data_IF_826734002040
#
_entry.id   IF_826734002040
#
_cell.length_a   1.000
_cell.length_b   1.000
_cell.length_c   1.000
_cell.angle_alpha   90.00
_cell.angle_beta   90.00
_cell.angle_gamma   90.00
#
_symmetry.space_group_name_H-M   'P 1'
#
loop_
_entity.id
_entity.type
_entity.pdbx_description
1 polymer ?
#
# COMPACT_ATOMS: atom_id res chain seq x y z
N UNK A 1 25.21 6.73 10.25
CA UNK A 1 24.22 6.17 10.91
C UNK A 1 22.91 6.83 10.55
N UNK A 2 21.56 6.23 10.37
CA UNK A 2 20.51 7.13 10.17
C UNK A 2 19.85 8.38 11.40
N UNK A 3 19.65 9.14 10.99
CA UNK A 3 19.22 10.05 11.83
C UNK A 3 17.39 10.65 11.60
N UNK A 4 17.16 9.82 11.06
CA UNK A 4 15.30 9.74 10.81
C UNK A 4 14.96 8.69 10.61
N UNK A 5 13.65 8.28 10.60
CA UNK A 5 13.22 7.35 10.21
C UNK A 5 11.58 8.10 8.77
N UNK A 6 11.68 7.17 7.83
CA UNK A 6 10.87 7.39 6.76
C UNK A 6 9.36 6.74 7.39
N UNK A 7 8.52 7.19 7.85
CA UNK A 7 6.93 6.40 7.82
C UNK A 7 5.83 7.05 6.58
N UNK A 8 4.78 6.77 6.47
CA UNK A 8 3.82 6.47 5.23
C UNK A 8 2.23 6.97 6.12
N UNK A 9 1.45 7.10 5.96
CA UNK A 9 0.43 6.84 6.68
C UNK A 9 0.03 7.46 7.64
N UNK A 10 -1.12 7.03 8.15
CA UNK A 10 -0.79 8.41 9.95
C UNK A 10 -0.57 6.94 11.28
N UNK A 11 -0.11 8.00 11.90
CA UNK A 11 0.97 7.30 13.15
C UNK A 11 0.61 8.24 14.04
N UNK A 12 0.40 7.62 15.31
CA UNK A 12 0.42 8.19 16.80
C UNK A 12 1.94 8.28 17.25
N UNK A 13 2.61 9.54 17.42
CA UNK A 13 3.71 9.03 17.78
C UNK A 13 3.75 9.92 20.03
N UNK A 14 3.84 8.77 20.43
CA UNK A 14 3.77 8.84 21.83
C UNK A 14 5.46 8.60 22.26
N UNK A 15 5.72 9.86 22.95
CA UNK A 15 7.46 9.93 24.26
C UNK A 15 6.72 9.23 25.61
N UNK A 16 7.46 7.85 25.18
CA UNK A 16 7.47 6.85 26.63
C UNK A 16 8.23 6.48 27.62
N UNK A 17 9.57 7.18 27.07
CA UNK A 17 10.50 7.74 27.69
C UNK A 17 11.37 8.23 27.20
N UNK A 18 12.54 8.90 28.52
CA UNK A 18 13.38 10.25 28.50
C UNK A 18 14.38 9.76 28.95
N UNK A 19 15.76 9.58 28.31
CA UNK A 19 16.95 8.99 29.57
C UNK A 19 17.98 10.16 29.24
N UNK A 20 17.92 11.46 29.70
CA UNK A 20 18.65 12.41 28.95
C UNK A 20 18.54 14.04 29.54
N UNK A 21 19.44 14.78 29.89
CA UNK A 21 19.59 15.87 31.01
C UNK A 21 19.08 16.98 30.33
N UNK A 22 19.07 17.16 28.41
CA UNK A 22 19.06 18.23 27.80
C UNK A 22 17.47 18.22 27.00
N UNK A 23 17.02 19.29 27.07
CA UNK A 23 15.61 19.11 25.98
C UNK A 23 15.97 18.58 25.05
N UNK A 24 14.27 18.13 24.69
CA UNK A 24 14.37 16.89 23.56
C UNK A 24 13.37 17.43 22.47
N UNK A 25 13.15 17.00 21.02
CA UNK A 25 12.17 17.42 20.43
C UNK A 25 11.80 16.48 19.34
N UNK A 26 10.67 16.03 18.79
CA UNK A 26 10.89 15.35 17.81
C UNK A 26 10.38 16.14 16.54
N UNK A 27 11.06 16.19 15.47
CA UNK A 27 11.02 16.88 14.12
C UNK A 27 9.98 16.04 13.29
N UNK A 28 9.02 16.78 12.41
CA UNK A 28 8.62 15.92 11.87
C UNK A 28 8.21 17.08 10.36
N UNK A 29 8.81 16.07 9.01
CA UNK A 29 8.83 17.04 7.86
C UNK A 29 8.45 15.82 7.04
N UNK A 30 8.30 16.40 5.59
CA UNK A 30 8.05 16.16 4.56
C UNK A 30 6.08 16.54 4.04
N UNK A 31 5.12 15.46 3.81
CA UNK A 31 3.73 15.74 3.50
C UNK A 31 2.84 15.96 4.61
N UNK A 32 3.61 16.14 6.00
CA UNK A 32 3.49 16.48 7.12
C UNK A 32 4.46 17.12 7.82
N UNK A 33 4.53 18.12 8.39
CA UNK A 33 5.11 19.07 9.11
C UNK A 33 4.47 19.74 10.59
N UNK A 34 5.53 19.44 11.32
CA UNK A 34 5.42 19.80 12.93
C UNK A 34 6.71 19.60 14.19
N UNK A 35 6.41 19.85 15.68
CA UNK A 35 7.25 19.72 16.47
C UNK A 35 6.37 18.95 17.55
N UNK A 36 6.83 17.70 18.05
CA UNK A 36 6.78 17.06 19.52
C UNK A 36 7.30 17.60 20.62
N UNK A 37 6.65 17.59 21.64
CA UNK A 37 7.81 18.36 22.71
C UNK A 37 8.65 16.42 23.08
N UNK A 38 9.49 16.44 23.29
CA UNK A 38 10.10 15.40 23.91
C UNK A 38 9.99 15.17 25.32
N UNK A 39 8.52 15.36 26.14
CA UNK A 39 8.46 14.99 27.07
C UNK A 39 7.64 13.65 27.33
N UNK A 40 7.87 13.10 28.19
CA UNK A 40 7.23 11.50 28.47
C UNK A 40 5.74 11.90 28.69
N UNK A 41 4.95 11.09 27.92
CA UNK A 41 3.14 11.17 27.74
C UNK A 41 3.15 12.16 26.70
N UNK A 42 3.31 12.80 26.15
CA UNK A 42 3.50 13.89 24.71
C UNK A 42 2.88 12.99 23.39
N UNK A 43 1.94 12.98 23.23
CA UNK A 43 1.07 12.40 22.21
C UNK A 43 0.79 13.54 20.71
N UNK A 44 1.18 13.15 19.76
CA UNK A 44 0.62 13.72 18.75
C UNK A 44 0.29 12.64 17.31
N UNK A 45 -0.72 12.58 16.48
CA UNK A 45 -0.99 12.14 15.32
C UNK A 45 -0.76 12.47 14.04
N UNK A 46 0.51 12.10 13.08
CA UNK A 46 0.72 12.90 11.96
C UNK A 46 -0.17 11.96 10.92
N UNK A 47 -0.65 12.62 9.64
CA UNK A 47 -0.90 11.79 8.88
C UNK A 47 -0.14 12.58 7.24
N UNK A 48 0.61 11.64 6.93
CA UNK A 48 0.50 11.83 5.40
C UNK A 48 1.24 11.33 4.31
N UNK A 49 1.55 11.34 2.87
CA UNK A 49 1.88 10.25 2.42
C UNK A 49 3.24 9.70 2.38
N UNK A 50 4.04 10.29 2.66
CA UNK A 50 5.67 10.43 3.19
C UNK A 50 6.62 11.41 4.34
N UNK A 51 6.44 11.34 5.08
CA UNK A 51 7.27 11.91 5.92
C UNK A 51 8.58 11.35 7.02
N UNK A 52 9.15 12.59 7.11
CA UNK A 52 10.76 12.28 8.37
C UNK A 52 10.38 11.96 9.34
N UNK A 53 10.80 11.40 10.08
CA UNK A 53 10.55 12.16 11.92
C UNK A 53 12.00 11.73 12.30
N UNK A 54 12.50 13.06 12.94
CA UNK A 54 13.72 12.94 13.55
C UNK A 54 13.60 13.63 14.80
N UNK A 55 14.73 13.20 15.55
CA UNK A 55 14.65 13.82 17.02
C UNK A 55 15.72 14.73 16.96
N UNK A 56 15.37 15.74 17.70
CA UNK A 56 17.08 17.24 18.08
C UNK A 56 16.65 17.06 19.64
N UNK A 57 18.00 17.59 20.05
CA UNK A 57 18.28 17.78 21.61
C UNK A 57 18.80 19.25 21.37
N UNK A 58 18.83 19.70 22.40
CA UNK A 58 19.76 20.94 23.06
C UNK A 58 20.35 21.28 24.11
N UNK A 59 21.73 21.64 24.12
CA UNK A 59 22.30 21.60 25.20
C UNK A 59 22.58 22.80 25.46
N UNK A 60 22.13 23.67 25.02
CA UNK A 60 22.09 25.21 25.84
C UNK A 60 23.07 26.14 23.87
N UNK A 61 23.12 25.32 23.39
CA UNK A 61 23.68 26.36 22.14
C UNK A 61 22.63 26.30 20.91
N UNK A 62 21.28 26.00 21.26
CA UNK A 62 19.94 25.49 20.30
C UNK A 62 20.47 23.86 19.79
N UNK A 63 18.76 24.04 19.15
CA UNK A 63 18.28 22.83 18.45
C UNK A 63 19.28 22.37 17.76
N UNK A 64 19.40 20.87 17.96
CA UNK A 64 20.44 20.03 17.18
C UNK A 64 20.67 19.03 16.73
N UNK A 65 20.41 17.89 15.75
CA UNK A 65 20.07 16.48 15.31
C UNK A 65 20.81 15.77 16.43
N UNK A 66 20.11 14.75 16.82
CA UNK A 66 20.70 13.57 17.34
C UNK A 66 21.48 12.71 16.54
N UNK A 67 22.34 12.14 16.82
CA UNK A 67 23.49 11.47 16.54
C UNK A 67 23.10 10.10 15.88
N UNK A 68 22.16 9.61 16.38
CA UNK A 68 21.15 8.53 16.00
C UNK A 68 20.09 8.59 16.24
N UNK A 69 19.10 7.93 15.19
CA UNK A 69 17.89 7.53 15.75
C UNK A 69 17.78 5.88 14.85
N UNK A 70 17.04 5.14 15.57
CA UNK A 70 16.66 3.48 15.24
C UNK A 70 15.36 3.63 15.67
N UNK A 71 14.86 2.74 14.15
CA UNK A 71 13.52 2.55 14.39
C UNK A 71 13.31 0.77 14.50
N UNK A 72 12.64 -0.39 15.30
CA UNK A 72 12.69 -1.10 15.29
C UNK A 72 11.74 -1.69 14.40
N UNK A 73 11.82 -2.77 14.00
CA UNK A 73 10.34 -3.26 12.92
C UNK A 73 9.18 -3.11 13.49
N UNK A 74 8.32 -2.98 12.45
CA UNK A 74 7.27 -3.03 12.91
C UNK A 74 6.02 -4.36 13.63
N UNK A 75 5.94 -4.14 14.66
CA UNK A 75 5.35 -5.28 15.19
C UNK A 75 3.41 -5.36 15.52
N UNK A 76 2.69 -6.10 15.20
CA UNK A 76 1.45 -6.67 15.38
C UNK A 76 1.51 -6.47 16.75
N UNK A 77 0.23 -5.56 17.57
CA UNK A 77 0.36 -5.79 19.15
C UNK A 77 -1.12 -4.94 19.39
N UNK A 78 -2.16 -6.55 19.79
CA UNK A 78 -3.50 -6.60 19.57
C UNK A 78 -3.85 -5.41 18.55
N UNK A 79 -3.67 -6.45 17.41
CA UNK A 79 -4.79 -5.82 16.16
C UNK A 79 -3.71 -4.43 15.69
N UNK A 80 -3.01 -3.55 16.10
CA UNK A 80 -2.31 -2.54 16.02
C UNK A 80 -1.16 -2.56 15.49
N UNK A 81 -0.70 -2.01 14.14
CA UNK A 81 0.81 -1.94 14.04
C UNK A 81 1.78 -1.15 14.86
N UNK A 82 2.97 -1.28 15.24
CA UNK A 82 3.13 -0.66 16.16
C UNK A 82 5.14 -0.52 16.44
N UNK A 83 5.45 0.02 16.12
CA UNK A 83 7.29 0.04 16.62
C UNK A 83 7.99 1.19 17.53
N UNK A 84 8.97 0.81 18.13
CA UNK A 84 9.69 1.17 19.22
C UNK A 84 10.67 2.21 18.02
N UNK A 85 11.29 3.97 18.45
CA UNK A 85 12.03 4.10 17.74
C UNK A 85 12.81 5.01 19.25
N UNK A 86 14.38 4.84 19.34
CA UNK A 86 15.01 5.12 20.10
C UNK A 86 16.02 5.99 19.57
N UNK A 87 16.62 7.05 20.28
CA UNK A 87 17.48 8.17 19.83
C UNK A 87 18.49 8.35 20.81
N UNK A 88 20.01 8.23 20.12
CA UNK A 88 21.02 9.19 20.90
C UNK A 88 21.20 10.46 20.14
N UNK A 89 21.21 11.19 21.48
CA UNK A 89 21.57 12.94 21.65
C UNK A 89 23.55 13.00 20.34
N UNK A 90 24.28 12.42 22.12
CA UNK A 90 25.75 12.40 21.69
C UNK A 90 26.28 11.00 22.80
N UNK A 91 27.20 10.57 21.93
CA UNK A 91 27.95 9.36 22.70
C UNK A 91 28.95 10.07 23.26
N UNK A 92 28.92 9.24 24.83
CA UNK A 92 29.52 9.58 25.96
C UNK A 92 30.47 8.57 26.44
N UNK A 93 31.43 8.39 26.75
CA UNK A 93 32.87 7.87 27.58
C UNK A 93 31.20 7.45 28.79
N UNK A 94 30.65 5.98 28.87
CA UNK A 94 29.92 5.08 29.76
C UNK A 94 28.71 5.99 29.08
N UNK A 95 28.05 6.59 28.16
CA UNK A 95 26.81 6.50 28.11
C UNK A 95 26.56 6.39 26.40
N UNK A 96 26.23 4.45 26.19
CA UNK A 96 26.48 4.67 24.33
C UNK A 96 25.51 4.10 24.14
N UNK A 97 24.03 3.71 25.19
CA UNK A 97 22.90 3.10 24.52
C UNK A 97 22.34 4.31 23.96
N UNK A 98 21.26 3.94 22.71
CA UNK A 98 20.41 4.76 22.55
C UNK A 98 18.96 4.64 23.05
N UNK A 99 19.23 5.06 24.05
CA UNK A 99 17.92 5.45 24.67
C UNK A 99 17.43 7.31 25.18
N UNK A 100 17.86 8.02 25.18
CA UNK A 100 17.93 9.18 25.29
C UNK A 100 16.56 10.29 24.96
N UNK A 101 15.64 9.39 24.09
CA UNK A 101 14.11 9.69 24.32
C UNK A 101 13.74 8.32 22.90
N UNK A 102 12.90 7.73 23.22
CA UNK A 102 12.57 6.84 23.44
C UNK A 102 10.90 6.64 22.91
N UNK A 103 10.29 6.67 21.85
CA UNK A 103 9.31 6.91 20.95
C UNK A 103 8.07 5.47 21.17
N UNK A 104 6.81 5.43 21.24
CA UNK A 104 5.96 4.53 20.75
C UNK A 104 5.71 4.55 19.40
N UNK A 105 5.56 4.17 18.24
CA UNK A 105 4.53 5.26 16.89
C UNK A 105 3.81 3.59 16.80
N UNK A 106 2.42 4.38 17.16
CA UNK A 106 1.23 3.34 16.87
C UNK A 106 0.55 3.93 15.45
N UNK A 107 0.39 2.82 14.08
CA UNK A 107 -0.12 3.16 13.05
C UNK A 107 -1.83 3.67 13.64
N UNK A 108 -2.41 4.32 12.64
CA UNK A 108 -4.06 4.41 12.92
C UNK A 108 -4.78 4.75 12.24
N UNK A 109 -6.18 4.40 11.87
CA UNK A 109 -6.85 4.77 10.71
C UNK A 109 -6.53 3.37 10.22
N UNK A 110 -7.27 3.26 8.55
CA UNK A 110 -7.41 2.25 7.76
C UNK A 110 -6.18 1.93 6.69
N UNK A 111 -5.88 1.30 6.41
CA UNK A 111 -4.32 0.86 5.89
C UNK A 111 -4.54 0.94 3.93
N UNK A 112 -5.95 1.42 4.05
CA UNK A 112 -6.34 1.50 2.48
C UNK A 112 -7.14 3.02 2.23
N UNK A 113 -6.87 3.54 1.49
CA UNK A 113 -8.44 5.10 0.87
C UNK A 113 -8.50 4.60 -0.45
N UNK A 114 -9.55 5.10 -0.69
CA UNK A 114 -10.02 5.38 -2.73
C UNK A 114 -9.65 6.92 -2.11
N UNK A 115 -8.66 7.01 -2.94
CA UNK A 115 -8.20 8.38 -3.51
C UNK A 115 -8.97 9.21 -4.59
N UNK A 116 -9.41 10.46 -4.48
CA UNK A 116 -10.26 10.92 -5.15
C UNK A 116 -11.46 10.52 -5.45
N UNK A 117 -12.34 11.02 -6.46
CA UNK A 117 -13.57 10.55 -7.05
C UNK A 117 -13.84 9.19 -7.96
N UNK A 118 -14.47 8.36 -7.77
CA UNK A 118 -14.03 7.20 -9.00
C UNK A 118 -14.58 8.38 -10.51
N UNK A 119 -14.42 7.62 -11.67
CA UNK A 119 -14.44 8.58 -12.76
C UNK A 119 -15.41 6.99 -13.58
N UNK A 120 -16.25 7.62 -14.43
CA UNK A 120 -16.96 7.06 -15.42
C UNK A 120 -16.23 7.16 -16.65
N UNK A 121 -15.51 6.42 -16.71
CA UNK A 121 -14.73 5.76 -18.35
C UNK A 121 -15.84 4.95 -19.12
N UNK A 122 -16.09 5.55 -20.49
CA UNK A 122 -16.78 4.75 -21.68
C UNK A 122 -16.34 5.40 -22.85
N UNK A 123 -16.23 4.96 -24.40
CA UNK A 123 -15.81 4.77 -25.51
C UNK A 123 -14.59 4.50 -25.90
N UNK A 124 -13.91 2.96 -25.39
CA UNK A 124 -13.31 2.62 -25.97
C UNK A 124 -11.76 3.09 -25.46
N UNK A 125 -11.15 2.04 -23.91
CA UNK A 125 -10.02 1.75 -24.04
C UNK A 125 -9.14 1.00 -25.14
N UNK A 126 -10.11 0.25 -26.36
CA UNK A 126 -9.45 0.15 -28.08
C UNK A 126 -11.01 0.31 -28.51
N UNK A 127 -10.70 0.99 -29.68
CA UNK A 127 -11.64 1.13 -31.19
C UNK A 127 -12.14 -0.21 -31.47
N UNK A 128 -13.63 0.00 -30.64
CA UNK A 128 -14.65 -0.97 -31.23
C UNK A 128 -15.48 -1.69 -30.37
N UNK A 129 -15.93 -1.19 -29.14
CA UNK A 129 -16.35 -2.04 -27.71
C UNK A 129 -17.11 -0.62 -27.46
N UNK A 130 -18.41 -0.29 -28.18
CA UNK A 130 -19.18 0.94 -27.88
C UNK A 130 -20.22 0.34 -26.66
N UNK A 131 -20.41 -0.51 -25.96
CA UNK A 131 -21.06 -0.67 -25.36
C UNK A 131 -20.42 -1.15 -23.45
N UNK A 132 -19.01 -0.86 -23.53
CA UNK A 132 -18.10 -1.24 -22.14
C UNK A 132 -18.42 -0.04 -21.52
N UNK A 133 -18.98 0.31 -20.15
CA UNK A 133 -18.36 1.54 -19.25
C UNK A 133 -17.59 0.78 -18.09
N UNK A 134 -17.27 1.50 -17.57
CA UNK A 134 -16.05 0.90 -16.34
C UNK A 134 -16.32 2.23 -15.19
N UNK A 135 -16.58 1.91 -13.80
CA UNK A 135 -16.18 3.11 -12.92
C UNK A 135 -14.52 2.54 -12.63
N UNK A 136 -13.73 3.47 -12.87
CA UNK A 136 -12.53 3.98 -12.63
C UNK A 136 -12.07 4.45 -10.98
N UNK A 137 -11.48 3.44 -10.13
CA UNK A 137 -11.04 3.62 -8.84
C UNK A 137 -9.65 3.90 -8.61
N UNK A 138 -9.29 4.77 -8.27
CA UNK A 138 -7.88 4.68 -8.14
C UNK A 138 -7.45 4.72 -5.90
N UNK A 139 -7.27 3.17 -6.09
CA UNK A 139 -6.95 3.03 -4.95
C UNK A 139 -5.99 3.04 -4.11
N UNK A 140 -5.82 3.60 -2.90
CA UNK A 140 -4.40 3.81 -2.13
C UNK A 140 -3.66 3.12 -1.23
N UNK A 141 -2.58 3.11 -0.69
CA UNK A 141 -1.65 2.26 0.45
C UNK A 141 -1.86 2.87 1.58
N UNK A 142 -2.73 3.41 2.02
CA UNK A 142 -2.47 4.23 3.04
C UNK A 142 -2.00 3.66 4.50
N UNK A 143 -1.66 1.97 4.74
CA UNK A 143 -1.01 1.05 5.51
C UNK A 143 0.26 1.45 5.58
N UNK A 144 0.67 0.57 6.42
CA UNK A 144 2.51 0.55 6.78
C UNK A 144 2.76 -0.98 5.78
N UNK A 145 1.91 -1.80 5.22
CA UNK A 145 2.70 -2.92 5.09
C UNK A 145 2.33 -2.70 3.06
N UNK A 146 2.90 -3.23 2.12
CA UNK A 146 2.54 -3.56 0.75
C UNK A 146 1.19 -4.59 0.88
N UNK A 147 0.13 -4.02 -0.05
CA UNK A 147 -0.67 -5.42 -0.30
C UNK A 147 -0.13 -6.51 -1.15
N UNK A 148 -0.77 -7.75 -0.61
CA UNK A 148 -0.42 -9.06 -0.92
C UNK A 148 -1.27 -9.11 -2.73
N UNK A 149 -0.72 -10.06 -3.32
CA UNK A 149 -0.86 -10.16 -4.23
C UNK A 149 -2.38 -10.75 -4.48
N UNK A 150 -2.69 -11.01 -3.29
CA UNK A 150 -4.33 -11.46 -2.75
C UNK A 150 -5.07 -10.53 -2.10
N UNK A 151 -5.06 -9.06 -2.25
CA UNK A 151 -5.49 -7.85 -2.06
C UNK A 151 -7.01 -7.95 -3.11
N UNK A 152 -8.06 -7.76 -3.27
CA UNK A 152 -9.04 -7.82 -3.69
C UNK A 152 -9.87 -6.59 -3.22
N UNK A 153 -10.30 -5.65 -4.57
CA UNK A 153 -11.26 -4.68 -3.93
C UNK A 153 -13.07 -4.92 -4.37
N UNK A 154 -13.64 -5.22 -3.60
CA UNK A 154 -14.80 -5.09 -4.12
C UNK A 154 -15.71 -3.36 -3.72
N UNK A 155 -16.80 -3.07 -4.45
CA UNK A 155 -17.81 -2.36 -4.15
C UNK A 155 -18.85 -2.83 -2.91
N UNK A 156 -19.29 -2.21 -2.05
CA UNK A 156 -19.97 -3.13 -0.99
C UNK A 156 -21.24 -2.61 -1.64
N UNK A 157 -22.38 -3.45 -0.75
CA UNK A 157 -23.76 -3.83 -1.04
C UNK A 157 -24.46 -2.17 -0.75
N UNK A 158 -23.77 -1.71 0.21
CA UNK A 158 -24.05 -0.10 0.60
C UNK A 158 -23.71 0.95 -0.63
N UNK A 159 -22.55 0.25 -1.05
CA UNK A 159 -21.82 1.31 -1.82
C UNK A 159 -22.21 0.93 -3.07
N UNK A 160 -23.18 -0.14 -4.30
CA UNK A 160 -23.84 -0.79 -5.15
C UNK A 160 -25.31 0.24 -5.14
N UNK A 161 -25.80 0.04 -4.05
CA UNK A 161 -27.09 0.66 -3.49
C UNK A 161 -26.98 2.26 -3.53
N UNK A 162 -26.08 2.56 -3.64
CA UNK A 162 -25.32 4.44 -3.38
C UNK A 162 -25.61 4.58 -4.88
N UNK A 163 -24.65 3.61 -5.71
CA UNK A 163 -24.40 4.22 -7.08
C UNK A 163 -25.77 4.01 -7.91
N UNK A 164 -26.21 2.80 -7.43
CA UNK A 164 -27.61 2.90 -8.32
C UNK A 164 -28.83 4.00 -8.20
N UNK A 165 -28.81 4.34 -6.76
CA UNK A 165 -29.91 5.76 -6.64
C UNK A 165 -29.18 7.08 -7.37
N UNK A 166 -27.81 6.59 -7.93
CA UNK A 166 -27.10 7.78 -9.17
C UNK A 166 -27.07 7.02 -10.01
N UNK A 167 -27.73 6.20 -10.87
CA UNK A 167 -28.18 5.77 -11.72
C UNK A 167 -27.21 4.91 -12.81
N UNK A 168 -26.57 4.83 -11.54
CA UNK A 168 -24.83 4.27 -12.51
C UNK A 168 -25.24 2.65 -11.04
N UNK A 169 -25.48 1.51 -12.22
CA UNK A 169 -25.25 -0.15 -11.85
C UNK A 169 -24.24 -0.67 -12.06
N UNK A 170 -23.53 -1.27 -10.65
CA UNK A 170 -22.06 -1.90 -11.21
C UNK A 170 -22.61 -3.80 -11.82
N UNK A 171 -22.12 -4.00 -12.65
CA UNK A 171 -22.00 -5.61 -13.15
C UNK A 171 -21.60 -6.56 -11.97
N UNK A 172 -22.20 -7.27 -11.68
CA UNK A 172 -21.87 -8.30 -10.51
C UNK A 172 -20.88 -9.41 -10.60
N UNK A 173 -21.12 -9.53 -12.44
CA UNK A 173 -20.10 -10.48 -13.38
C UNK A 173 -19.34 -9.82 -14.49
N UNK A 174 -18.36 -10.74 -14.35
CA UNK A 174 -17.19 -9.97 -15.26
C UNK A 174 -17.40 -10.88 -16.71
N UNK A 175 -18.16 -10.25 -17.55
CA UNK A 175 -17.22 -10.43 -19.27
C UNK A 175 -15.71 -10.39 -19.37
N UNK A 176 -15.59 -11.64 -19.93
CA UNK A 176 -14.15 -11.50 -21.15
C UNK A 176 -13.76 -10.62 -21.49
N UNK A 177 -14.48 -9.85 -21.99
CA UNK A 177 -13.92 -8.94 -23.00
C UNK A 177 -13.19 -7.91 -22.20
N UNK A 178 -14.31 -7.71 -20.79
CA UNK A 178 -14.05 -6.50 -19.86
C UNK A 178 -12.79 -6.09 -18.85
N UNK A 179 -12.07 -7.60 -18.84
CA UNK A 179 -11.22 -8.62 -18.39
C UNK A 179 -10.11 -8.05 -18.94
N UNK A 180 -9.52 -8.49 -20.28
CA UNK A 180 -8.87 -8.58 -21.26
C UNK A 180 -8.32 -6.79 -21.77
N UNK A 181 -9.81 -6.12 -21.67
CA UNK A 181 -9.41 -4.52 -21.41
C UNK A 181 -8.89 -3.86 -20.55
N UNK A 182 -9.24 -4.15 -19.26
CA UNK A 182 -8.68 -3.65 -18.01
C UNK A 182 -7.38 -4.27 -18.17
N UNK A 183 -6.80 -5.61 -18.36
CA UNK A 183 -5.57 -6.32 -17.94
C UNK A 183 -5.94 -6.86 -16.21
N UNK A 184 -7.34 -6.70 -15.53
CA UNK A 184 -7.49 -6.75 -14.53
C UNK A 184 -7.89 -8.44 -13.93
N UNK A 185 -8.01 -8.77 -12.81
CA UNK A 185 -7.73 -10.33 -12.37
C UNK A 185 -9.66 -10.27 -11.45
N UNK A 186 -10.29 -10.96 -11.82
CA UNK A 186 -11.69 -10.86 -11.17
C UNK A 186 -12.07 -11.97 -10.26
N UNK A 187 -12.42 -11.83 -8.97
CA UNK A 187 -13.09 -13.32 -7.91
C UNK A 187 -14.19 -12.86 -7.21
N UNK A 188 -15.23 -13.23 -7.84
CA UNK A 188 -17.05 -13.25 -8.19
C UNK A 188 -17.11 -11.33 -8.27
N UNK A 189 -17.33 -11.11 -8.05
CA UNK A 189 -17.91 -9.49 -7.66
C UNK A 189 -16.92 -8.66 -7.69
N UNK A 190 -15.49 -8.75 -7.08
CA UNK A 190 -14.35 -7.83 -6.26
C UNK A 190 -13.45 -8.48 -7.82
N UNK A 191 -12.61 -7.72 -7.48
CA UNK A 191 -10.95 -7.59 -8.63
C UNK A 191 -9.85 -7.47 -7.74
N UNK A 192 -8.97 -7.43 -8.30
CA UNK A 192 -7.71 -7.75 -8.30
C UNK A 192 -6.96 -6.28 -8.07
N UNK A 193 -6.49 -6.09 -6.92
CA UNK A 193 -5.64 -4.85 -6.86
C UNK A 193 -4.20 -4.91 -6.89
N UNK A 194 -3.30 -4.32 -7.73
CA UNK A 194 -1.97 -4.33 -7.93
C UNK A 194 -1.40 -4.68 -6.53
N UNK A 195 -0.28 -4.97 -6.52
CA UNK A 195 0.53 -4.91 -5.60
C UNK A 195 1.10 -3.49 -4.85
N UNK A 196 0.56 -2.91 -4.33
CA UNK A 196 0.66 -1.29 -3.91
C UNK A 196 1.77 -1.33 -2.60
N UNK A 197 2.87 -0.83 -2.81
CA UNK A 197 3.72 -0.38 -1.40
C UNK A 197 3.18 0.62 -0.66
N UNK A 198 3.46 0.92 0.94
CA UNK A 198 2.81 2.01 1.80
C UNK A 198 3.14 3.45 1.10
N UNK A 199 2.19 3.97 0.69
CA UNK A 199 2.08 5.46 0.01
C UNK A 199 1.76 4.73 -1.65
N UNK A 200 2.19 4.35 -2.41
CA UNK A 200 1.63 4.17 -3.83
C UNK A 200 0.38 3.74 -3.69
N UNK A 201 -0.27 4.19 -5.00
CA UNK A 201 -1.67 3.91 -5.47
C UNK A 201 -1.81 3.10 -7.09
N UNK A 202 -3.08 2.75 -7.42
CA UNK A 202 -3.32 1.90 -8.71
C UNK A 202 -4.85 2.54 -8.41
N UNK A 203 -5.05 2.04 -10.23
CA UNK A 203 -6.55 1.82 -10.36
C UNK A 203 -7.04 0.53 -10.60
N UNK A 204 -8.07 0.75 -10.13
CA UNK A 204 -8.81 -0.82 -10.29
C UNK A 204 -10.35 -0.22 -11.12
N UNK A 205 -10.45 -1.16 -12.32
CA UNK A 205 -11.81 -0.62 -12.81
C UNK A 205 -13.12 -1.51 -12.60
N UNK A 206 -14.36 -1.35 -12.64
CA UNK A 206 -15.67 -1.87 -11.84
C UNK A 206 -16.28 -2.17 -13.40
N UNK A 207 -17.21 -2.90 -14.15
CA UNK A 207 -17.67 -2.74 -15.37
C UNK A 207 -19.19 -2.24 -14.51
N UNK A 208 -20.24 -0.92 -15.54
CA UNK A 208 -21.01 -0.70 -15.13
C UNK A 208 -21.92 -0.18 -16.33
N UNK A 209 -23.33 0.00 -15.82
CA UNK A 209 -24.50 0.19 -16.62
C UNK A 209 -24.24 1.92 -16.35
N UNK A 210 -24.60 3.19 -17.01
CA UNK A 210 -24.70 3.98 -16.34
C UNK A 210 -25.17 4.75 -17.72
N UNK A 211 -26.77 5.61 -17.51
CA UNK A 211 -26.95 6.38 -18.56
C UNK A 211 -25.92 7.79 -18.42
N UNK A 212 -25.97 7.76 -20.01
CA UNK A 212 -24.58 8.83 -20.43
C UNK A 212 -25.47 10.13 -20.01
N UNK A 213 -26.62 10.71 -19.60
CA UNK A 213 -27.08 12.18 -19.39
C UNK A 213 -27.18 12.13 -17.75
N UNK A 214 -26.47 11.12 -16.92
CA UNK A 214 -26.74 11.32 -15.06
C UNK A 214 -25.56 12.17 -14.96
N UNK A 215 -25.90 13.35 -13.77
CA UNK A 215 -25.01 13.65 -13.05
C UNK A 215 -25.13 12.64 -11.84
N UNK A 216 -24.04 11.95 -11.56
CA UNK A 216 -23.67 11.47 -10.52
C UNK A 216 -23.64 12.64 -9.06
N UNK A 217 -24.87 12.47 -8.29
CA UNK A 217 -24.75 13.35 -7.14
C UNK A 217 -23.40 13.01 -6.13
N UNK A 218 -22.70 13.64 -5.59
CA UNK A 218 -22.03 13.32 -4.77
C UNK A 218 -22.13 12.22 -3.41
N UNK A 219 -21.99 10.96 -4.19
CA UNK A 219 -22.59 10.12 -3.19
C UNK A 219 -21.72 9.08 -2.45
N UNK A 220 -21.96 9.01 -0.96
CA UNK A 220 -20.55 8.53 -0.50
C UNK A 220 -20.69 6.58 -1.36
N UNK A 221 -19.29 6.60 -2.01
CA UNK A 221 -19.67 5.15 -2.12
C UNK A 221 -18.64 4.44 -1.20
N UNK A 222 -18.87 3.10 -0.68
CA UNK A 222 -18.24 2.33 0.16
C UNK A 222 -17.61 1.20 -0.36
N UNK A 223 -16.48 0.99 -0.47
CA UNK A 223 -15.45 -0.27 -0.83
C UNK A 223 -15.31 -1.12 0.08
N UNK A 224 -14.63 -1.81 -0.14
CA UNK A 224 -14.19 -2.80 0.54
C UNK A 224 -12.63 -3.74 0.04
N UNK A 225 -11.81 -3.60 1.35
CA UNK A 225 -10.97 -4.16 0.66
C UNK A 225 -11.02 -5.62 1.60
N UNK A 226 -10.47 -6.33 0.51
CA UNK A 226 -10.31 -7.76 1.56
C UNK A 226 -8.96 -8.29 1.60
N UNK A 227 -7.80 -8.94 2.08
CA UNK A 227 -6.62 -9.27 1.70
C UNK A 227 -6.45 -10.87 2.19
N UNK A 228 -5.56 -11.34 2.28
CA UNK A 228 -4.54 -12.81 2.40
C UNK A 228 -5.58 -13.58 3.02
N UNK A 229 -6.76 -14.55 2.58
CA UNK A 229 -7.90 -15.39 3.08
C UNK A 229 -8.65 -14.95 3.65
N UNK A 230 -8.94 -13.88 3.40
CA UNK A 230 -10.73 -12.95 3.66
C UNK A 230 -10.68 -12.64 5.61
N UNK A 231 -9.68 -12.65 5.97
CA UNK A 231 -9.40 -12.41 7.18
C UNK A 231 -9.08 -11.02 7.70
N UNK A 232 -8.44 -10.00 6.70
CA UNK A 232 -8.60 -8.95 7.17
C UNK A 232 -9.43 -7.92 6.11
N UNK A 233 -10.97 -7.78 6.48
CA UNK A 233 -11.49 -6.84 5.76
C UNK A 233 -11.86 -5.09 6.23
N UNK A 234 -11.28 -4.66 5.32
CA UNK A 234 -11.60 -3.00 5.22
C UNK A 234 -12.47 -2.46 4.51
N UNK A 235 -12.56 -1.22 5.26
CA UNK A 235 -13.66 -0.49 4.61
C UNK A 235 -13.43 0.75 4.52
N UNK A 236 -13.36 1.36 3.06
CA UNK A 236 -13.14 3.00 2.86
C UNK A 236 -14.67 3.58 2.32
N UNK A 237 -14.55 4.94 2.79
CA UNK A 237 -15.79 5.75 2.31
C UNK A 237 -15.34 6.77 1.60
N UNK A 238 -15.77 7.15 0.38
CA UNK A 238 -15.60 8.17 -0.22
C UNK A 238 -15.91 9.78 0.11
N UNK A 239 -15.43 10.49 0.91
CA UNK A 239 -16.73 11.57 1.42
C UNK A 239 -16.47 12.59 0.04
N UNK A 240 -17.62 13.09 -0.25
CA UNK A 240 -17.29 14.00 -1.07
C UNK A 240 -17.38 14.38 -3.00
N UNK A 241 -17.98 15.12 -3.66
CA UNK A 241 -18.20 15.61 -5.04
C UNK A 241 -18.46 14.33 -5.86
N UNK A 242 -18.62 14.78 -6.95
CA UNK A 242 -18.87 13.70 -8.47
C UNK A 242 -18.02 13.30 -8.95
N UNK A 243 -17.97 12.45 -9.81
CA UNK A 243 -16.76 11.61 -10.83
C UNK A 243 -16.98 12.81 -11.99
N UNK A 244 -16.16 13.47 -12.23
CA UNK A 244 -16.07 14.20 -13.73
C UNK A 244 -16.07 13.30 -14.54
N UNK A 245 -16.85 13.66 -15.41
CA UNK A 245 -16.56 12.48 -16.87
C UNK A 245 -15.62 13.17 -17.55
N UNK A 246 -15.03 12.41 -17.23
CA UNK A 246 -13.50 13.07 -18.60
C UNK A 246 -13.74 12.05 -19.76
N UNK A 247 -13.64 12.40 -21.27
CA UNK A 247 -13.64 12.12 -22.23
C UNK A 247 -11.90 11.52 -22.75
N UNK A 248 -11.42 10.31 -23.20
CA UNK A 248 -10.49 10.25 -23.45
C UNK A 248 -9.77 11.18 -24.68
N UNK A 249 -8.51 12.05 -23.68
CA UNK A 249 -7.70 12.44 -25.11
C UNK A 249 -7.29 11.62 -25.45
N UNK A 250 -7.11 11.48 -26.89
CA UNK A 250 -7.02 10.52 -28.34
C UNK A 250 -5.64 10.94 -28.46
N UNK A 251 -4.14 10.54 -28.13
CA UNK A 251 -3.34 11.71 -28.47
C UNK A 251 -2.76 10.56 -29.82
N UNK A 252 -2.48 10.43 -31.01
CA UNK A 252 -2.08 9.77 -32.11
C UNK A 252 -0.87 9.12 -32.01
N UNK A 253 -0.65 8.16 -30.83
CA UNK A 253 0.43 7.11 -30.35
C UNK A 253 0.29 5.88 -29.43
N UNK A 254 -1.52 5.67 -29.67
CA UNK A 254 -1.44 4.50 -28.81
C UNK A 254 -1.50 4.66 -27.39
N UNK A 255 -0.89 5.73 -26.99
CA UNK A 255 -0.29 5.85 -25.19
C UNK A 255 -1.49 6.61 -24.81
N UNK A 256 -2.24 6.63 -23.96
CA UNK A 256 -3.58 7.12 -22.94
C UNK A 256 -2.86 7.79 -21.92
N UNK A 257 -2.70 8.78 -21.64
CA UNK A 257 -1.88 9.43 -20.56
C UNK A 257 -2.87 10.74 -20.15
N UNK A 258 -3.44 9.79 -18.75
CA UNK A 258 -4.36 10.39 -17.87
C UNK A 258 -3.14 11.52 -16.74
N UNK A 259 -3.06 12.96 -17.06
CA UNK A 259 -2.74 13.68 -16.57
C UNK A 259 -1.67 13.33 -15.22
N UNK A 260 -0.81 13.89 -15.27
CA UNK A 260 0.46 13.87 -14.22
C UNK A 260 0.61 12.98 -13.34
N UNK A 261 0.09 12.23 -13.86
CA UNK A 261 1.04 10.39 -13.06
C UNK A 261 1.86 9.17 -14.22
N UNK A 262 3.10 9.82 -13.99
CA UNK A 262 3.54 8.07 -14.85
C UNK A 262 3.61 7.11 -13.81
N UNK A 263 2.54 6.20 -14.54
CA UNK A 263 2.52 4.74 -14.08
C UNK A 263 3.08 4.04 -15.08
N UNK A 264 5.08 3.75 -14.60
CA UNK A 264 5.17 2.40 -15.19
C UNK A 264 4.52 1.01 -14.47
N UNK A 265 4.15 0.54 -15.53
CA UNK A 265 3.60 -0.48 -15.87
C UNK A 265 4.78 -1.38 -16.10
N UNK A 266 4.76 -2.13 -14.90
CA UNK A 266 5.94 -3.21 -14.59
C UNK A 266 5.41 -4.11 -15.04
N UNK A 267 6.31 -4.22 -16.19
CA UNK A 267 6.72 -5.76 -17.30
C UNK A 267 7.07 -6.73 -16.83
N UNK A 268 6.92 -7.79 -16.82
CA UNK A 268 7.51 -8.97 -16.44
C UNK A 268 8.10 -9.34 -17.05
N UNK A 269 10.09 -9.68 -16.68
CA UNK A 269 10.97 -10.07 -17.68
C UNK A 269 9.90 -11.10 -18.34
N UNK A 270 10.45 -11.52 -19.41
CA UNK A 270 9.79 -12.91 -20.43
C UNK A 270 11.17 -14.08 -19.84
N UNK A 271 10.00 -14.88 -19.25
CA UNK A 271 10.74 -16.16 -19.25
C UNK A 271 11.86 -16.32 -20.18
N UNK A 272 12.31 -16.64 -20.23
CA UNK A 272 14.05 -17.22 -20.93
C UNK A 272 13.47 -18.67 -21.55
N UNK A 273 13.35 -18.39 -23.17
CA UNK A 273 13.20 -19.84 -23.37
C UNK A 273 14.31 -20.62 -23.24
N UNK A 274 14.60 -22.16 -23.16
CA UNK A 274 15.78 -22.81 -22.73
C UNK A 274 16.32 -22.72 -24.24
N UNK A 275 17.89 -22.88 -24.67
CA UNK A 275 18.58 -22.56 -25.66
C UNK A 275 18.19 -24.11 -26.66
N UNK A 276 18.00 -24.28 -27.70
CA UNK A 276 18.02 -25.98 -28.59
C UNK A 276 18.97 -26.38 -28.71
N UNK A 277 19.11 -27.56 -28.14
CA UNK A 277 20.47 -28.44 -28.55
C UNK A 277 21.18 -28.68 -27.41
N UNK A 278 21.04 -30.05 -26.86
CA UNK A 278 21.90 -30.53 -26.64
C UNK A 278 21.78 -31.96 -27.10
N UNK A 279 22.60 -32.89 -27.92
CA UNK A 279 22.28 -34.10 -28.42
C UNK A 279 22.33 -34.94 -27.22
N UNK A 280 21.85 -35.89 -27.19
CA UNK A 280 22.19 -36.95 -26.54
C UNK A 280 23.60 -37.95 -26.80
N UNK A 281 24.16 -38.23 -25.61
CA UNK A 281 24.82 -39.12 -25.99
C UNK A 281 24.37 -40.40 -24.68
N UNK A 282 23.99 -41.23 -25.66
CA UNK A 282 24.45 -42.72 -24.72
C UNK A 282 25.46 -43.01 -24.14
N UNK A 283 26.07 -43.71 -23.01
CA UNK A 283 26.65 -44.42 -22.81
C UNK A 283 26.49 -45.61 -21.60
N UNK A 284 26.32 -46.51 -22.00
CA UNK A 284 25.91 -47.51 -21.19
C UNK A 284 27.26 -48.65 -19.71
N UNK A 285 26.81 -48.69 -19.08
CA UNK A 285 27.70 -50.31 -18.47
C UNK A 285 27.11 -49.79 -17.10
N UNK A 286 26.15 -50.86 -16.04
CA UNK A 286 26.22 -51.90 -16.09
C UNK A 286 26.68 -52.22 -14.70
N UNK A 287 25.82 -53.33 -14.03
CA UNK A 287 26.40 -54.11 -12.88
C UNK A 287 27.20 -53.53 -11.36
N UNK A 288 26.73 -53.82 -10.34
CA UNK A 288 26.11 -54.83 -9.99
C UNK A 288 26.19 -54.38 -8.38
N UNK A 289 25.18 -55.67 -7.55
CA UNK A 289 25.38 -56.12 -6.34
C UNK A 289 25.94 -55.22 -5.22
N UNK A 290 25.46 -55.15 -3.54
CA UNK A 290 24.44 -55.85 -3.07
C UNK A 290 24.88 -55.89 -1.95
N UNK A 291 24.07 -56.34 -0.59
CA UNK A 291 24.18 -56.33 0.74
C UNK A 291 24.11 -55.39 1.86
N UNK A 292 23.65 -55.24 2.92
CA UNK A 292 23.17 -55.82 3.88
C UNK A 292 23.06 -54.85 5.24
N UNK A 293 21.37 -54.83 5.32
CA UNK A 293 21.25 -55.50 6.73
C UNK A 293 21.80 -55.44 7.97
N UNK A 294 20.73 -54.60 9.40
CA UNK A 294 20.92 -54.49 10.60
C UNK A 294 22.33 -53.16 10.78
N UNK A 295 21.59 -52.75 11.75
CA UNK A 295 20.02 -52.74 12.53
C UNK A 295 20.95 -53.25 14.23
N UNK A 296 20.65 -51.92 15.37
CA UNK A 296 20.67 -51.92 16.44
C UNK A 296 20.75 -50.71 17.65
N UNK A 297 19.78 -50.39 17.93
CA UNK A 297 19.29 -50.23 19.10
C UNK A 297 19.32 -51.02 20.14
N UNK A 298 20.41 -50.82 21.40
CA UNK A 298 19.92 -49.61 22.66
C UNK A 298 21.39 -49.46 22.67
N UNK A 299 21.57 -48.06 23.79
CA UNK A 299 20.57 -47.91 25.32
C UNK A 299 20.44 -46.14 25.60
#
# INVERSE_FOLDING_TARGET
MARSVVLHGSWRVTVVRKDSDWAQRIVVTGAVSGVVPGVVGASETMSGDRWCLAVEHDFGGGWQASEYVHADPVKDRDGRASRIVASKDHYWPGDSHPDDLVLLLDHVGGTFEVAGLPLLVGDGLREGTQDVRFLAVTVRNSGWRPFGYDAVLDVSDAGRDTLARSGVVVEETWKPEALRETGQEAYGRAVGVPPLGPGEHGVVYFPVHADPALRADGADVEFVLTGAGGRERQVARMAGGPPPVQRPAVTSSGLIVCGDVSVHASTRPPVASPPPGTAARREARASDASVASGGHIPH
#
